data_IF_266925431182
#
_entry.id   IF_266925431182
#
_cell.length_a   1.000
_cell.length_b   1.000
_cell.length_c   1.000
_cell.angle_alpha   90.00
_cell.angle_beta   90.00
_cell.angle_gamma   90.00
#
_symmetry.space_group_name_H-M   'P 1'
#
loop_
_entity.id
_entity.type
_entity.pdbx_description
1 polymer ?
#
# COMPACT_ATOMS: atom_id res chain seq x y z
N UNK A 1 10.84 19.36 -22.38
CA UNK A 1 9.58 18.78 -21.97
C UNK A 1 10.14 19.23 -20.55
N UNK A 2 9.76 19.97 -19.37
CA UNK A 2 9.50 20.31 -18.24
C UNK A 2 8.70 19.36 -17.39
N UNK A 3 9.17 18.21 -17.05
CA UNK A 3 8.26 17.47 -16.19
C UNK A 3 7.73 17.78 -14.94
N UNK A 4 6.38 18.59 -15.00
CA UNK A 4 6.23 18.54 -13.81
C UNK A 4 6.30 17.70 -12.77
N UNK A 5 6.67 17.67 -11.57
CA UNK A 5 6.06 16.63 -10.53
C UNK A 5 4.98 16.52 -10.23
N UNK A 6 5.06 15.09 -10.39
CA UNK A 6 3.05 14.84 -9.94
C UNK A 6 3.16 14.99 -8.48
N UNK A 7 2.30 15.30 -7.77
CA UNK A 7 2.33 15.36 -6.25
C UNK A 7 0.24 14.76 -6.26
N UNK A 8 0.36 13.84 -5.22
CA UNK A 8 -0.56 12.90 -4.82
C UNK A 8 -1.89 13.88 -4.25
N UNK A 9 -3.10 14.31 -4.75
CA UNK A 9 -4.09 14.85 -3.99
C UNK A 9 -5.35 13.87 -3.72
N UNK A 10 -6.36 14.07 -3.00
CA UNK A 10 -7.16 13.22 -2.40
C UNK A 10 -8.07 13.07 -3.61
N UNK A 11 -8.49 11.94 -3.62
CA UNK A 11 -9.77 11.17 -5.07
C UNK A 11 -8.42 10.77 -5.52
N UNK A 12 -7.15 11.16 -5.71
CA UNK A 12 -6.24 10.44 -6.63
C UNK A 12 -5.90 8.52 -6.85
N UNK A 13 -6.19 8.15 -7.28
CA UNK A 13 -5.84 6.58 -7.32
C UNK A 13 -4.36 6.52 -8.29
N UNK A 14 -3.67 5.98 -7.01
CA UNK A 14 -2.08 5.93 -7.08
C UNK A 14 -1.23 4.46 -7.07
N UNK A 15 -0.77 3.79 -7.71
CA UNK A 15 0.18 2.87 -7.51
C UNK A 15 1.41 3.01 -6.50
N UNK A 16 1.96 2.45 -5.52
CA UNK A 16 3.00 2.80 -4.44
C UNK A 16 2.85 1.16 -4.10
N UNK A 17 4.29 0.78 -3.58
CA UNK A 17 4.77 -0.42 -3.64
C UNK A 17 4.32 -0.25 -1.70
N UNK A 18 3.61 -1.54 -1.72
CA UNK A 18 3.11 -2.09 -0.08
C UNK A 18 4.27 -3.27 0.35
N UNK A 19 4.29 -2.85 1.82
CA UNK A 19 5.64 -4.11 2.78
C UNK A 19 6.72 -2.81 2.42
N UNK A 20 7.49 -3.09 4.06
CA UNK A 20 8.88 -2.41 3.62
C UNK A 20 9.22 -3.14 2.98
N UNK A 21 10.51 -2.58 1.87
CA UNK A 21 11.56 -3.23 1.34
C UNK A 21 12.11 -3.68 2.12
N UNK A 22 12.26 -5.01 1.85
CA UNK A 22 13.26 -6.43 3.05
C UNK A 22 14.85 -6.00 2.64
N UNK A 23 15.04 -4.75 3.23
CA UNK A 23 16.46 -5.01 3.62
C UNK A 23 17.29 -5.70 4.54
N UNK A 24 18.35 -6.22 3.59
CA UNK A 24 19.14 -7.44 4.56
C UNK A 24 19.58 -6.05 5.98
N UNK A 25 19.23 -6.94 7.40
CA UNK A 25 20.15 -6.45 8.15
C UNK A 25 21.33 -7.08 8.35
N UNK A 26 22.43 -6.16 8.97
CA UNK A 26 23.24 -6.98 9.82
C UNK A 26 23.15 -8.65 10.92
N UNK A 27 21.75 -8.10 11.32
CA UNK A 27 21.37 -9.54 12.03
C UNK A 27 20.64 -10.30 10.73
N UNK A 28 19.64 -10.35 10.02
CA UNK A 28 19.71 -11.54 8.59
C UNK A 28 21.12 -11.51 7.90
N UNK A 29 21.86 -11.03 7.90
CA UNK A 29 23.53 -11.56 7.43
C UNK A 29 23.92 -12.50 8.60
N UNK A 30 24.02 -12.28 9.67
CA UNK A 30 24.86 -12.90 10.53
C UNK A 30 23.72 -14.29 11.02
N UNK A 31 22.46 -14.26 10.81
CA UNK A 31 21.85 -15.39 11.08
C UNK A 31 21.79 -16.39 9.75
N UNK A 32 21.87 -15.91 8.51
CA UNK A 32 22.53 -16.72 7.49
C UNK A 32 23.70 -17.65 7.86
N UNK A 33 24.53 -16.57 8.14
CA UNK A 33 26.16 -17.33 8.57
C UNK A 33 25.99 -18.55 9.89
N UNK A 34 25.15 -18.19 10.65
CA UNK A 34 24.98 -18.98 11.72
C UNK A 34 23.85 -20.45 10.95
N UNK A 35 23.15 -20.24 10.15
CA UNK A 35 22.13 -21.49 9.54
C UNK A 35 23.45 -21.93 8.25
N UNK A 36 24.47 -21.60 7.73
CA UNK A 36 24.88 -21.95 6.82
C UNK A 36 26.21 -23.26 7.84
N UNK A 37 26.44 -22.59 9.24
CA UNK A 37 27.38 -22.92 9.72
C UNK A 37 27.02 -24.30 10.68
N UNK A 38 25.62 -24.74 10.27
CA UNK A 38 24.39 -25.87 10.98
C UNK A 38 24.91 -26.78 9.88
N UNK A 39 24.94 -27.05 8.82
CA UNK A 39 24.89 -27.45 7.78
C UNK A 39 23.84 -27.13 6.37
N UNK A 40 23.42 -26.13 6.54
CA UNK A 40 21.64 -26.05 6.16
C UNK A 40 22.64 -25.54 4.49
N UNK A 41 21.59 -26.19 3.50
CA UNK A 41 22.09 -25.76 2.15
C UNK A 41 21.89 -24.76 2.02
N UNK A 42 22.15 -23.71 1.21
CA UNK A 42 21.39 -22.28 0.54
C UNK A 42 20.19 -21.86 0.43
N UNK A 43 19.70 -23.01 -0.64
CA UNK A 43 18.02 -23.08 -0.74
C UNK A 43 17.15 -23.40 0.24
N UNK A 44 17.78 -23.92 1.55
CA UNK A 44 17.00 -24.06 2.87
C UNK A 44 17.60 -22.85 3.48
N UNK A 45 18.67 -22.18 3.49
CA UNK A 45 18.82 -20.77 4.23
C UNK A 45 17.55 -19.79 3.47
N UNK A 46 18.23 -19.53 2.12
CA UNK A 46 17.02 -19.09 2.04
C UNK A 46 15.38 -19.05 2.12
N UNK A 47 15.01 -20.23 2.65
CA UNK A 47 13.73 -20.76 2.53
C UNK A 47 13.46 -20.19 4.02
N UNK A 48 14.29 -20.23 4.86
CA UNK A 48 14.27 -20.23 5.98
C UNK A 48 13.90 -18.57 6.40
N UNK A 49 14.89 -17.97 6.08
CA UNK A 49 15.07 -16.48 5.83
C UNK A 49 13.81 -15.79 5.34
N UNK A 50 13.30 -16.50 4.18
CA UNK A 50 12.30 -15.49 3.66
C UNK A 50 10.79 -15.88 4.41
N UNK A 51 10.24 -17.12 5.23
CA UNK A 51 9.65 -17.20 5.78
C UNK A 51 9.89 -16.52 7.61
N UNK A 52 11.35 -16.76 7.97
CA UNK A 52 10.69 -15.35 9.06
C UNK A 52 10.95 -14.13 8.62
N UNK A 53 11.30 -13.56 7.43
CA UNK A 53 11.08 -12.33 7.15
C UNK A 53 9.55 -12.05 6.79
N UNK A 54 8.27 -12.87 6.92
CA UNK A 54 6.95 -12.60 6.50
C UNK A 54 6.60 -12.33 7.47
N UNK A 55 6.42 -10.85 7.36
CA UNK A 55 6.05 -9.84 8.27
C UNK A 55 4.60 -10.70 8.83
N UNK A 56 4.22 -10.73 9.96
CA UNK A 56 3.10 -10.87 10.77
C UNK A 56 1.73 -10.11 10.57
N UNK A 57 1.03 -10.10 9.29
CA UNK A 57 -0.04 -9.68 8.69
C UNK A 57 -0.60 -9.76 7.67
N UNK A 58 -1.68 -9.71 7.70
CA UNK A 58 -2.33 -9.65 6.05
C UNK A 58 -2.06 -8.37 5.00
N UNK A 59 -0.88 -8.00 5.21
CA UNK A 59 -0.85 -6.84 4.43
C UNK A 59 0.10 -7.28 3.27
N UNK A 60 -0.72 -7.25 1.91
CA UNK A 60 -0.43 -7.33 0.85
C UNK A 60 1.07 -6.80 0.18
N UNK A 61 1.52 -7.49 -0.10
CA UNK A 61 3.10 -7.55 -0.28
C UNK A 61 3.28 -6.74 -1.87
N UNK A 62 3.89 -5.91 -2.44
CA UNK A 62 3.91 -5.25 -3.79
C UNK A 62 3.35 -4.05 -4.01
N UNK A 63 3.25 -3.74 -5.80
CA UNK A 63 2.77 -3.21 -6.18
C UNK A 63 1.19 -2.96 -6.30
N UNK A 64 0.58 -1.91 -5.56
CA UNK A 64 -1.03 -1.79 -5.85
C UNK A 64 -1.88 -0.57 -5.77
N UNK A 65 -2.75 -0.95 -6.30
CA UNK A 65 -3.44 0.39 -6.51
C UNK A 65 -3.70 1.00 -5.33
N UNK A 66 -4.11 2.00 -4.71
CA UNK A 66 -5.10 2.81 -3.81
C UNK A 66 -5.46 4.24 -4.11
N UNK A 67 -6.75 4.51 -3.01
CA UNK A 67 -7.29 5.50 -3.26
C UNK A 67 -7.04 6.44 -2.08
N UNK A 68 -6.36 8.05 -2.53
CA UNK A 68 -5.46 9.00 -2.10
C UNK A 68 -6.82 9.93 -0.81
N UNK A 69 -6.83 9.96 0.11
CA UNK A 69 -8.33 10.58 1.55
C UNK A 69 -7.33 12.18 1.98
N UNK A 70 -5.78 11.97 2.23
CA UNK A 70 -5.36 13.59 2.61
C UNK A 70 -5.42 14.23 1.20
N UNK A 71 -5.84 15.63 2.04
CA UNK A 71 -5.17 16.77 0.83
C UNK A 71 -4.13 16.70 0.49
N UNK A 72 -4.01 17.71 -1.13
CA UNK A 72 -2.66 17.81 -1.54
C UNK A 72 -1.40 18.97 -0.27
N UNK A 73 -2.01 19.85 0.35
CA UNK A 73 -1.54 20.40 1.24
C UNK A 73 -0.75 19.51 2.48
N UNK A 74 -1.57 18.46 2.68
CA UNK A 74 -0.87 17.94 3.89
C UNK A 74 -0.15 16.80 3.24
N UNK A 75 -0.26 16.32 1.96
CA UNK A 75 0.51 15.47 1.18
C UNK A 75 2.12 16.37 0.93
N UNK A 76 1.89 17.14 0.19
CA UNK A 76 2.97 18.21 0.06
C UNK A 76 4.46 18.27 1.45
N UNK A 77 3.59 18.53 2.36
CA UNK A 77 4.01 19.13 3.77
C UNK A 77 4.94 17.68 4.00
N UNK A 78 4.16 17.13 4.41
CA UNK A 78 4.49 15.60 4.87
C UNK A 78 5.08 14.70 4.35
N UNK A 79 4.97 14.48 3.26
CA UNK A 79 5.28 13.48 2.33
C UNK A 79 4.92 12.22 2.65
N UNK A 80 3.74 12.45 2.99
CA UNK A 80 2.95 11.34 3.66
C UNK A 80 1.60 11.28 2.55
N UNK A 81 1.00 10.39 2.43
CA UNK A 81 -1.03 9.89 2.24
C UNK A 81 -1.31 9.55 2.91
N UNK A 82 -2.49 9.24 3.25
CA UNK A 82 -3.33 8.42 3.93
C UNK A 82 -4.22 8.07 2.86
N UNK A 83 -4.16 6.44 2.96
CA UNK A 83 -4.52 6.02 2.07
C UNK A 83 -5.91 4.97 2.13
N UNK A 84 -6.89 4.86 1.16
CA UNK A 84 -7.22 3.27 1.41
C UNK A 84 -7.01 2.38 0.76
N UNK A 85 -6.56 0.82 0.53
CA UNK A 85 -6.25 -0.07 -0.65
C UNK A 85 -7.23 -0.10 -1.48
N UNK A 86 -7.23 -0.65 -2.83
CA UNK A 86 -7.72 -1.46 -3.48
C UNK A 86 -7.79 -2.97 -3.82
N UNK A 87 -8.86 -3.54 -3.98
CA UNK A 87 -8.71 -5.10 -4.33
C UNK A 87 -9.52 -5.69 -5.16
N UNK A 88 -9.13 -6.31 -5.90
CA UNK A 88 -10.16 -6.65 -7.51
C UNK A 88 -10.84 -7.48 -7.30
N UNK A 89 -11.02 -8.35 -5.76
CA UNK A 89 -11.78 -9.82 -5.50
C UNK A 89 -11.99 -9.17 -4.18
N UNK A 90 -13.91 -8.46 -4.44
CA UNK A 90 -14.29 -7.85 -3.23
C UNK A 90 -14.92 -9.28 -2.58
N UNK A 91 -15.28 -9.16 -1.32
CA UNK A 91 -15.89 -9.89 -0.87
C UNK A 91 -17.49 -9.85 0.21
N UNK A 92 -17.95 -8.85 -0.38
CA UNK A 92 -19.21 -8.01 -0.05
C UNK A 92 -19.07 -7.86 1.54
N UNK A 93 -18.00 -7.34 1.91
CA UNK A 93 -18.48 -6.89 3.41
C UNK A 93 -18.49 -5.75 3.73
N UNK A 94 -19.05 -4.65 4.53
CA UNK A 94 -19.93 -3.72 4.58
C UNK A 94 -18.94 -2.87 4.35
N UNK A 95 -17.81 -2.50 4.30
CA UNK A 95 -16.62 -1.17 4.48
C UNK A 95 -16.02 -1.31 2.71
N UNK A 96 -16.17 -2.58 1.93
CA UNK A 96 -15.95 -2.65 0.51
C UNK A 96 -16.76 -0.98 0.05
N UNK A 97 -16.52 -0.42 -1.16
CA UNK A 97 -16.90 0.52 -1.55
C UNK A 97 -16.40 0.55 -3.10
N UNK A 98 -17.37 -0.12 -3.82
CA UNK A 98 -17.31 -0.27 -5.65
C UNK A 98 -16.84 0.91 -6.28
N UNK A 99 -15.52 0.64 -7.14
CA UNK A 99 -15.22 1.36 -7.95
C UNK A 99 -16.42 1.50 -9.10
N UNK A 100 -16.63 2.35 -9.82
CA UNK A 100 -17.42 2.76 -11.06
C UNK A 100 -17.20 2.22 -12.50
N UNK A 101 -18.21 1.57 -13.13
CA UNK A 101 -17.87 0.81 -14.61
C UNK A 101 -17.54 2.17 -15.41
N UNK A 102 -16.57 1.74 -16.21
CA UNK A 102 -15.88 2.62 -17.08
C UNK A 102 -14.39 3.38 -16.58
N UNK A 103 -14.14 3.08 -15.21
CA UNK A 103 -12.81 3.21 -14.49
C UNK A 103 -11.67 2.68 -15.08
N UNK A 104 -10.01 2.91 -15.19
CA UNK A 104 -9.19 2.07 -15.55
C UNK A 104 -8.95 1.14 -14.09
N UNK A 105 -9.11 1.96 -12.99
CA UNK A 105 -8.90 0.33 -12.24
C UNK A 105 -10.26 0.30 -11.46
N UNK A 106 -10.44 -0.98 -11.29
CA UNK A 106 -11.43 -2.45 -11.17
C UNK A 106 -10.94 -2.97 -9.85
N UNK A 107 -12.98 -2.93 -9.30
CA UNK A 107 -12.69 -3.34 -7.31
C UNK A 107 -13.28 -2.92 -6.59
N UNK A 108 -12.91 -2.70 -5.38
CA UNK A 108 -13.31 -2.15 -4.21
C UNK A 108 -12.03 -1.15 -3.86
N UNK A 109 -12.68 -0.31 -3.08
CA UNK A 109 -12.11 0.43 -1.91
C UNK A 109 -12.35 -0.02 -0.34
N UNK A 110 -11.23 -0.48 0.27
CA UNK A 110 -11.00 -1.32 1.37
C UNK A 110 -11.30 -0.32 2.30
N UNK A 111 -12.51 0.81 3.16
CA UNK A 111 -12.54 1.65 3.23
C UNK A 111 -11.90 1.40 4.30
N UNK A 112 -12.21 0.56 5.65
CA UNK A 112 -11.37 0.13 7.23
C UNK A 112 -10.00 -0.06 7.03
N UNK A 113 -9.18 -0.31 5.51
CA UNK A 113 -8.04 -0.60 6.13
C UNK A 113 -6.99 0.20 5.34
N UNK A 114 -7.27 2.01 5.92
CA UNK A 114 -6.44 2.90 6.22
C UNK A 114 -4.94 2.57 6.46
N UNK A 115 -4.26 3.22 5.63
CA UNK A 115 -2.85 3.73 5.62
C UNK A 115 -2.08 5.09 5.68
N UNK A 116 -0.89 4.83 6.59
CA UNK A 116 0.11 6.52 6.11
C UNK A 116 0.90 5.81 5.34
N UNK A 117 1.36 6.59 4.22
CA UNK A 117 2.74 5.81 3.31
C UNK A 117 3.11 7.36 2.87
N UNK A 118 5.10 7.06 2.90
CA UNK A 118 5.68 7.66 2.13
C UNK A 118 5.67 7.28 0.67
N UNK A 119 4.95 8.61 0.25
CA UNK A 119 4.87 8.44 -0.99
C UNK A 119 6.01 8.84 -2.26
N UNK A 120 7.11 9.87 -1.81
CA UNK A 120 8.34 9.86 -2.49
C UNK A 120 8.98 8.73 -2.52
N UNK A 121 9.19 8.29 -1.09
CA UNK A 121 10.42 6.50 -0.69
C UNK A 121 9.84 5.81 -1.65
N UNK A 122 8.61 5.79 -1.66
CA UNK A 122 7.76 4.24 -2.58
C UNK A 122 7.19 4.59 -4.07
N UNK A 123 8.15 5.97 -4.82
CA UNK A 123 7.98 6.43 -5.82
C UNK A 123 6.48 6.13 -6.69
N UNK A 124 5.99 6.85 -6.07
CA UNK A 124 3.99 6.95 -6.31
C UNK A 124 4.10 7.43 -7.64
N UNK A 125 3.19 6.51 -8.88
CA UNK A 125 2.54 6.83 -10.03
C UNK A 125 1.36 6.62 -9.87
N UNK A 126 0.73 8.66 -10.59
CA UNK A 126 -0.90 8.10 -10.35
C UNK A 126 -0.99 7.23 -11.81
N UNK A 127 -2.49 6.83 -11.38
CA UNK A 127 -3.47 6.23 -12.43
C UNK A 127 -4.63 7.04 -13.08
N UNK A 128 -6.02 7.41 -12.14
CA UNK A 128 -6.58 8.38 -12.45
C UNK A 128 -7.17 9.02 -11.15
N UNK A 129 -8.37 9.93 -10.73
CA UNK A 129 -8.80 10.69 -10.22
C UNK A 129 -10.27 9.43 -10.26
N UNK A 130 -10.60 9.93 -9.22
CA UNK A 130 -12.48 9.57 -8.51
C UNK A 130 -13.12 10.41 -8.79
N UNK A 131 -14.46 10.39 -9.03
CA UNK A 131 -15.36 10.83 -8.79
C UNK A 131 -15.73 11.90 -6.80
N UNK A 132 -15.67 13.11 -6.89
CA UNK A 132 -16.40 13.27 -5.42
C UNK A 132 -17.21 12.34 -4.69
N UNK A 133 -18.34 11.71 -4.88
CA UNK A 133 -19.32 10.89 -4.38
C UNK A 133 -18.59 9.92 -4.06
N UNK A 134 -17.96 9.43 -4.51
CA UNK A 134 -16.64 8.27 -4.17
C UNK A 134 -16.07 8.50 -2.95
N UNK A 135 -15.15 9.43 -2.94
CA UNK A 135 -14.66 10.08 -2.13
C UNK A 135 -15.65 9.59 -0.89
N UNK A 136 -16.92 10.63 -0.47
CA UNK A 136 -17.22 10.89 0.23
C UNK A 136 -17.94 9.75 1.02
N UNK A 137 -18.37 8.66 -0.38
CA UNK A 137 -18.91 7.07 0.78
C UNK A 137 -18.09 6.85 1.20
N UNK A 138 -16.41 6.54 0.39
CA UNK A 138 -15.06 6.19 1.41
C UNK A 138 -15.19 6.79 3.04
N UNK A 139 -15.15 8.45 2.83
CA UNK A 139 -14.89 8.74 3.93
C UNK A 139 -16.16 8.98 5.18
N UNK A 140 -17.02 8.46 4.71
CA UNK A 140 -18.46 8.64 5.27
C UNK A 140 -18.36 6.97 6.17
N UNK A 141 -17.85 5.90 5.36
CA UNK A 141 -17.42 4.96 6.33
C UNK A 141 -16.55 4.65 6.89
N UNK A 142 -15.08 5.08 6.67
CA UNK A 142 -14.12 5.62 7.69
C UNK A 142 -14.84 6.41 9.14
N UNK A 143 -15.54 7.00 8.91
CA UNK A 143 -16.25 8.18 9.64
C UNK A 143 -16.30 7.42 10.89
N UNK A 144 -17.59 5.87 10.87
CA UNK A 144 -18.09 5.29 11.40
C UNK A 144 -16.82 4.59 12.58
N UNK A 145 -15.96 4.43 11.96
CA UNK A 145 -14.74 3.50 12.78
C UNK A 145 -13.97 4.58 13.91
N UNK A 146 -13.73 5.89 13.54
CA UNK A 146 -12.62 6.82 14.29
C UNK A 146 -13.97 7.89 14.52
N UNK A 147 -14.70 8.12 14.42
CA UNK A 147 -15.16 9.36 15.50
C UNK A 147 -16.35 8.67 15.95
#
# INVERSE_FOLDING_TARGET
>A
MVVNPYFPDRGDIVKLEFGNAQQFTADSIRRAFTLQASGMSFDEIARTLNNELQQQGREQIGYRPVLVLSPIKYNRMASLVLVCPITSNPKGLSFEVPLLEGMQTKGVVLSDQIKTLDWRARKVKFVETVAQDLIEEVQAKLETLIF
#
